data_IF_332113145662
#
_entry.id   IF_332113145662
#
_cell.length_a   1.000
_cell.length_b   1.000
_cell.length_c   1.000
_cell.angle_alpha   90.00
_cell.angle_beta   90.00
_cell.angle_gamma   90.00
#
_symmetry.space_group_name_H-M   'P 1'
#
loop_
_entity.id
_entity.type
_entity.pdbx_description
1 polymer ?
#
# COMPACT_ATOMS: atom_id res chain seq x y z
N UNK A 1 -18.39 -6.65 -17.05
CA UNK A 1 -17.61 -5.27 -16.57
C UNK A 1 -17.53 -5.18 -15.45
N UNK A 2 -15.86 -5.42 -15.19
CA UNK A 2 -15.24 -5.53 -13.72
C UNK A 2 -15.05 -4.18 -13.72
N UNK A 3 -15.78 -3.33 -12.47
CA UNK A 3 -15.52 -1.79 -11.76
C UNK A 3 -14.16 -2.28 -11.01
N UNK A 4 -13.31 -1.28 -11.73
CA UNK A 4 -12.54 -0.84 -10.84
C UNK A 4 -12.39 -0.30 -9.82
N UNK A 5 -13.00 -1.11 -9.10
CA UNK A 5 -12.91 -0.97 -7.11
C UNK A 5 -11.86 0.28 -7.21
N UNK A 6 -11.82 1.34 -7.04
CA UNK A 6 -11.28 2.18 -6.80
C UNK A 6 -11.48 2.23 -4.98
N UNK A 7 -10.13 2.14 -4.53
CA UNK A 7 -9.80 0.81 -3.59
C UNK A 7 -10.55 1.94 -2.47
N UNK A 8 -11.59 1.48 -1.72
CA UNK A 8 -12.29 2.16 -0.54
C UNK A 8 -11.26 1.99 0.43
N UNK A 9 -10.70 3.56 0.91
CA UNK A 9 -9.66 3.55 1.71
C UNK A 9 -9.87 3.25 3.03
N UNK A 10 -10.89 2.83 3.75
CA UNK A 10 -11.36 1.98 5.01
C UNK A 10 -11.58 0.80 4.88
N UNK A 11 -10.92 0.27 3.88
CA UNK A 11 -10.16 -1.45 3.87
C UNK A 11 -8.61 -1.38 3.92
N UNK A 12 -7.57 -0.37 4.03
CA UNK A 12 -6.20 -0.31 4.35
C UNK A 12 -6.09 -0.39 6.06
N UNK A 13 -5.55 -1.71 6.49
CA UNK A 13 -5.65 -2.01 8.00
C UNK A 13 -3.54 -2.36 8.34
N UNK A 14 -3.12 -1.87 9.75
CA UNK A 14 -2.09 -2.59 9.71
C UNK A 14 -2.14 -4.29 10.17
N UNK A 15 -1.41 -4.38 9.34
CA UNK A 15 -0.94 -5.92 8.93
C UNK A 15 -1.61 -5.73 7.23
N UNK A 16 -1.49 -5.60 6.37
CA UNK A 16 -2.53 -5.46 5.16
C UNK A 16 -1.25 -5.09 4.30
N UNK A 17 -1.24 -5.78 3.38
CA UNK A 17 0.09 -5.71 2.05
C UNK A 17 -0.47 -4.92 1.03
N UNK A 18 0.51 -4.33 1.19
CA UNK A 18 0.35 -2.75 0.16
C UNK A 18 1.82 -2.54 -0.73
N UNK A 19 1.50 -2.64 -2.22
CA UNK A 19 2.24 -1.44 -3.05
C UNK A 19 2.51 -0.16 -2.84
N UNK A 20 3.64 0.06 -3.13
CA UNK A 20 3.62 1.71 -3.32
C UNK A 20 4.93 2.17 -4.32
N UNK A 21 4.49 3.43 -4.90
CA UNK A 21 5.32 3.63 -5.95
C UNK A 21 6.79 4.68 -5.29
N UNK A 22 7.64 4.06 -5.15
CA UNK A 22 8.66 5.11 -4.90
C UNK A 22 8.81 5.89 -5.97
N UNK A 23 10.01 7.31 -5.94
CA UNK A 23 10.44 8.46 -6.57
C UNK A 23 11.52 7.54 -7.79
N UNK A 24 11.70 6.41 -8.22
CA UNK A 24 12.65 5.78 -8.65
C UNK A 24 11.80 5.53 -9.50
N UNK A 25 10.20 5.30 -10.00
CA UNK A 25 8.70 4.66 -10.27
C UNK A 25 9.41 3.46 -10.25
N UNK A 26 9.47 2.46 -8.59
CA UNK A 26 10.05 1.31 -8.64
C UNK A 26 8.89 1.12 -7.64
N UNK A 27 8.11 0.03 -7.71
CA UNK A 27 6.86 -0.30 -7.55
C UNK A 27 7.53 -1.96 -6.02
N UNK A 28 7.64 -1.18 -5.24
CA UNK A 28 7.79 -1.57 -3.45
C UNK A 28 6.77 -2.13 -2.92
N UNK A 29 6.86 -3.33 -2.66
CA UNK A 29 5.54 -3.99 -1.82
C UNK A 29 6.20 -4.35 -0.22
N UNK A 30 5.03 -4.20 0.64
CA UNK A 30 5.66 -4.32 1.96
C UNK A 30 3.93 -4.45 2.78
N UNK A 31 4.34 -4.70 4.17
CA UNK A 31 3.31 -4.18 4.60
C UNK A 31 2.64 -3.18 5.48
N UNK A 32 2.01 -2.81 6.00
CA UNK A 32 1.59 -1.44 6.77
C UNK A 32 1.33 -1.92 8.16
N UNK A 33 2.72 -1.37 8.94
CA UNK A 33 2.85 -0.88 10.40
C UNK A 33 2.36 -0.24 11.39
N UNK A 34 1.76 1.21 10.37
CA UNK A 34 1.51 1.94 10.85
C UNK A 34 0.70 3.01 10.13
N UNK A 35 -0.73 3.20 10.67
CA UNK A 35 -1.26 4.21 9.94
C UNK A 35 -1.37 5.49 10.12
N UNK A 36 -1.48 6.45 9.27
CA UNK A 36 -1.06 7.86 10.22
C UNK A 36 -2.24 8.59 9.55
N UNK A 37 -2.77 10.03 9.94
CA UNK A 37 -3.53 10.89 8.92
C UNK A 37 -3.83 10.70 7.60
N UNK A 38 -2.94 10.98 7.54
CA UNK A 38 -2.12 11.30 5.74
C UNK A 38 -1.14 10.55 5.30
N UNK A 39 -0.41 9.54 5.86
CA UNK A 39 0.47 8.62 5.69
C UNK A 39 0.71 7.46 6.46
N UNK A 40 1.09 6.17 5.46
CA UNK A 40 1.23 5.25 6.11
C UNK A 40 2.97 4.55 6.26
N UNK A 41 3.16 4.02 7.30
CA UNK A 41 4.28 3.46 7.61
C UNK A 41 4.17 2.11 6.74
N UNK A 42 5.02 1.80 5.96
CA UNK A 42 5.31 0.34 5.14
C UNK A 42 6.83 -0.28 5.73
N UNK A 43 6.54 -1.44 6.41
CA UNK A 43 7.59 -2.29 6.44
C UNK A 43 7.58 -3.46 5.13
N UNK A 44 8.59 -3.03 4.53
CA UNK A 44 9.09 -4.22 3.18
C UNK A 44 10.33 -5.05 4.10
N UNK A 45 10.62 -6.04 3.32
CA UNK A 45 11.15 -7.60 4.03
C UNK A 45 12.59 -7.03 4.04
N UNK A 46 13.43 -5.98 3.98
CA UNK A 46 14.67 -5.39 4.21
C UNK A 46 14.39 -5.18 5.87
N UNK A 47 13.32 -5.04 6.01
CA UNK A 47 13.49 -4.56 7.84
C UNK A 47 13.19 -3.00 7.59
N UNK A 48 13.16 -2.17 6.57
CA UNK A 48 13.17 -1.06 5.99
C UNK A 48 11.83 -0.07 6.33
N UNK A 49 11.13 0.97 6.86
CA UNK A 49 10.38 1.51 6.88
C UNK A 49 9.77 2.84 6.17
N UNK A 50 9.12 3.10 5.59
CA UNK A 50 8.82 3.76 4.38
C UNK A 50 7.79 4.66 4.66
N UNK A 51 7.54 6.15 4.80
CA UNK A 51 6.35 6.69 5.22
C UNK A 51 6.14 7.38 3.62
N UNK A 52 4.76 6.76 3.27
CA UNK A 52 4.02 7.06 1.90
C UNK A 52 2.99 7.47 2.05
N UNK A 53 2.36 8.82 1.29
CA UNK A 53 1.47 9.32 1.27
C UNK A 53 0.15 8.31 1.03
N UNK A 54 -1.16 8.38 1.18
CA UNK A 54 -2.61 7.29 1.16
C UNK A 54 -2.28 7.23 -0.34
N UNK A 55 -2.26 8.57 -1.26
CA UNK A 55 -2.44 8.83 -2.97
C UNK A 55 -0.94 8.21 -3.55
N UNK A 56 -0.18 6.98 -3.14
CA UNK A 56 0.60 6.48 -3.70
C UNK A 56 0.78 5.17 -3.29
N UNK A 57 0.22 4.98 -2.16
CA UNK A 57 -0.26 3.37 -1.97
C UNK A 57 -1.61 2.69 -2.79
N UNK A 58 -1.25 1.53 -3.29
CA UNK A 58 -2.21 1.07 -4.01
C UNK A 58 -2.31 -0.69 -3.40
N UNK A 59 -3.64 -1.21 -3.43
CA UNK A 59 -3.51 -2.48 -3.08
C UNK A 59 -2.95 -3.74 -3.57
N UNK A 60 -2.17 -4.38 -2.80
CA UNK A 60 -2.03 -5.73 -3.61
C UNK A 60 -2.88 -6.69 -4.14
N UNK A 61 -4.07 -6.55 -4.52
CA UNK A 61 -5.04 -6.99 -5.07
C UNK A 61 -4.31 -8.21 -5.80
N UNK A 62 -4.13 -9.74 -5.63
CA UNK A 62 -4.06 -10.47 -6.27
C UNK A 62 -5.28 -10.85 -7.00
N UNK A 63 -5.49 -10.12 -8.30
CA UNK A 63 -6.37 -10.33 -9.23
C UNK A 63 -6.08 -12.01 -9.79
N UNK A 64 -6.50 -12.88 -9.28
CA UNK A 64 -6.29 -14.28 -9.09
C UNK A 64 -7.71 -14.55 -9.94
N UNK A 65 -7.90 -14.30 -11.60
CA UNK A 65 -9.25 -14.70 -12.48
C UNK A 65 -8.39 -16.08 -13.21
#
# INVERSE_FOLDING_TARGET
AAEQQALDRSRLKVGDAVGFRDRQNLDKYGRVVALNQKTATILISDNQKWRVAYQFLFPVIDSNE
#
